data_IF_394367786248
#
_entry.id   IF_394367786248
#
_cell.length_a   1.000
_cell.length_b   1.000
_cell.length_c   1.000
_cell.angle_alpha   90.00
_cell.angle_beta   90.00
_cell.angle_gamma   90.00
#
_symmetry.space_group_name_H-M   'P 1'
#
loop_
_entity.id
_entity.type
_entity.pdbx_description
1 polymer ?
#
# COMPACT_ATOMS: atom_id res chain seq x y z
N UNK A 1 0.63 -3.38 8.75
CA UNK A 1 0.22 -2.38 8.39
C UNK A 1 -1.10 -2.08 7.94
N UNK A 2 -2.39 -1.65 8.28
CA UNK A 2 -4.21 -1.56 7.79
C UNK A 2 -3.88 -0.85 6.21
N UNK A 3 -3.77 -1.54 5.19
CA UNK A 3 -4.17 -0.90 4.40
C UNK A 3 -5.93 -1.00 3.62
N UNK A 4 -6.72 -1.09 4.34
CA UNK A 4 -8.16 -0.61 4.21
C UNK A 4 -8.30 0.82 4.38
N UNK A 5 -7.49 1.34 5.46
CA UNK A 5 -7.90 2.88 5.60
C UNK A 5 -7.46 3.65 4.45
N UNK A 6 -6.10 3.41 3.77
CA UNK A 6 -6.04 4.03 3.06
C UNK A 6 -6.51 3.93 1.51
N UNK A 7 -6.92 2.72 1.47
CA UNK A 7 -8.35 2.40 0.15
C UNK A 7 -9.46 3.48 0.74
N UNK A 8 -9.76 3.25 1.60
CA UNK A 8 -11.13 4.21 2.23
C UNK A 8 -10.80 5.50 1.91
N UNK A 9 -9.59 6.01 2.55
CA UNK A 9 -9.14 7.50 2.00
C UNK A 9 -9.26 7.35 0.36
N UNK A 10 -8.61 6.83 0.10
CA UNK A 10 -8.55 7.13 -1.88
C UNK A 10 -10.35 7.07 -2.11
N UNK A 11 -10.91 5.97 -1.66
CA UNK A 11 -12.25 5.90 -2.02
C UNK A 11 -13.20 7.15 -2.03
N UNK A 12 -13.03 8.04 -0.61
CA UNK A 12 -13.51 9.20 -0.05
C UNK A 12 -13.06 10.34 -1.09
N UNK A 13 -11.70 10.36 -1.37
CA UNK A 13 -10.99 11.56 -2.29
C UNK A 13 -12.21 11.12 -3.06
N UNK A 14 -11.94 10.10 -4.07
CA UNK A 14 -12.58 9.85 -5.73
C UNK A 14 -14.25 10.70 -5.39
N UNK A 15 -15.07 10.29 -4.77
CA UNK A 15 -16.27 10.76 -4.37
C UNK A 15 -16.11 12.23 -4.32
N UNK A 16 -15.44 12.94 -3.73
CA UNK A 16 -15.39 14.29 -3.24
C UNK A 16 -14.64 14.79 -5.05
N UNK A 17 -14.19 14.29 -5.69
CA UNK A 17 -13.76 14.97 -6.95
C UNK A 17 -14.81 14.23 -7.67
N UNK A 18 -15.84 13.46 -7.86
CA UNK A 18 -16.66 13.15 -8.40
C UNK A 18 -17.57 13.90 -8.39
N UNK A 19 -18.32 14.24 -6.95
CA UNK A 19 -19.29 15.31 -6.59
C UNK A 19 -19.05 16.95 -7.78
N UNK A 20 -17.49 17.10 -7.80
CA UNK A 20 -17.36 18.30 -8.53
C UNK A 20 -17.36 17.95 -10.23
N UNK A 21 -17.72 16.99 -10.66
CA UNK A 21 -17.89 16.31 -11.96
C UNK A 21 -19.12 16.64 -12.57
N UNK A 22 -20.59 16.71 -11.36
CA UNK A 22 -21.56 16.51 -11.75
C UNK A 22 -21.93 14.75 -12.08
N UNK A 23 -23.25 14.43 -12.29
CA UNK A 23 -24.41 13.49 -11.57
C UNK A 23 -23.47 11.95 -12.66
N UNK A 24 -22.85 12.67 -14.03
CA UNK A 24 -22.54 11.58 -14.79
C UNK A 24 -20.54 11.29 -14.43
N UNK A 25 -20.08 11.67 -13.31
CA UNK A 25 -18.83 11.39 -12.72
C UNK A 25 -19.08 10.99 -11.58
N UNK A 26 -19.96 11.45 -10.79
CA UNK A 26 -21.10 10.86 -9.92
C UNK A 26 -21.02 9.52 -10.20
N UNK A 27 -21.80 8.79 -11.08
CA UNK A 27 -22.14 7.08 -11.59
C UNK A 27 -20.94 6.55 -12.36
N UNK A 28 -20.21 6.98 -12.46
CA UNK A 28 -18.65 6.84 -13.05
C UNK A 28 -18.47 5.93 -11.91
N UNK A 29 -17.87 7.41 -10.80
CA UNK A 29 -17.12 6.66 -9.77
C UNK A 29 -17.84 5.42 -8.81
N UNK A 30 -18.86 5.56 -8.80
CA UNK A 30 -19.61 4.54 -7.80
C UNK A 30 -19.39 3.41 -8.67
N UNK A 31 -19.57 3.22 -10.00
CA UNK A 31 -19.08 2.02 -11.03
C UNK A 31 -17.53 1.74 -10.55
N UNK A 32 -16.55 2.61 -10.33
CA UNK A 32 -14.93 2.55 -10.24
C UNK A 32 -14.77 2.18 -8.97
N UNK A 33 -15.42 2.21 -7.81
CA UNK A 33 -15.04 1.99 -6.43
C UNK A 33 -14.43 0.68 -6.17
N UNK A 34 -15.89 -0.27 -6.42
CA UNK A 34 -15.50 -1.88 -6.02
C UNK A 34 -14.54 -2.16 -7.36
N UNK A 35 -14.34 -2.51 -8.57
CA UNK A 35 -12.84 -2.60 -9.52
C UNK A 35 -11.20 -2.01 -9.02
N UNK A 36 -11.49 -0.63 -7.72
CA UNK A 36 -10.54 -0.10 -7.95
C UNK A 36 -9.79 -0.10 -6.26
N UNK A 37 -10.58 -0.79 -5.50
CA UNK A 37 -10.38 -1.51 -4.20
C UNK A 37 -9.43 -2.62 -4.56
N UNK A 38 -9.28 -3.61 -5.37
CA UNK A 38 -8.59 -4.20 -5.22
C UNK A 38 -7.36 -4.01 -6.42
N UNK A 39 -6.89 -3.17 -7.46
CA UNK A 39 -6.25 -2.24 -7.48
C UNK A 39 -5.17 -1.31 -7.00
N UNK A 40 -5.56 -0.80 -6.29
CA UNK A 40 -5.27 -0.08 -5.48
C UNK A 40 -4.55 -0.76 -4.20
N UNK A 41 -5.04 -1.92 -3.43
CA UNK A 41 -4.01 -2.62 -2.98
C UNK A 41 -3.02 -3.51 -2.88
N UNK A 42 -3.16 -4.10 -4.25
CA UNK A 42 -2.41 -4.74 -5.54
C UNK A 42 -0.89 -3.69 -5.22
N UNK A 43 -0.97 -2.25 -5.85
CA UNK A 43 -0.48 -1.08 -6.29
C UNK A 43 0.29 -0.61 -4.73
N UNK A 44 -0.44 -0.45 -3.77
CA UNK A 44 -0.14 -0.49 -2.10
C UNK A 44 0.94 -1.46 -1.71
N UNK A 45 0.69 -2.50 -2.06
CA UNK A 45 1.53 -4.08 -1.82
C UNK A 45 2.93 -3.75 -2.35
N UNK A 46 2.86 -3.54 -3.60
CA UNK A 46 3.78 -3.11 -4.77
C UNK A 46 4.94 -2.40 -4.18
N UNK A 47 4.57 -1.22 -4.44
CA UNK A 47 4.98 -0.23 -3.65
C UNK A 47 5.52 -0.36 -2.52
N UNK A 48 5.52 -1.00 -0.95
CA UNK A 48 6.04 -1.37 -0.03
C UNK A 48 7.14 -2.34 -0.21
N UNK A 49 6.75 -3.69 -1.01
CA UNK A 49 7.86 -4.35 -1.32
C UNK A 49 8.89 -4.08 -2.25
N UNK A 50 8.86 -2.73 -3.16
CA UNK A 50 9.99 -2.01 -4.17
C UNK A 50 11.01 -1.41 -2.50
N UNK A 51 9.93 -0.45 -1.89
CA UNK A 51 10.83 0.01 -0.84
C UNK A 51 11.63 -1.40 -0.20
N UNK A 52 10.73 -1.82 0.17
CA UNK A 52 11.75 -2.90 1.24
C UNK A 52 13.16 -3.30 0.48
N UNK A 53 13.22 -3.72 -0.55
CA UNK A 53 14.58 -4.03 -1.57
C UNK A 53 15.20 -3.10 -1.50
N UNK A 54 14.55 -1.91 -1.46
CA UNK A 54 15.82 -0.05 -1.71
C UNK A 54 16.54 -0.26 -0.44
N UNK A 55 15.81 -0.91 0.58
CA UNK A 55 15.90 -0.47 1.61
C UNK A 55 17.28 -1.61 2.25
N UNK A 56 16.81 -2.59 1.87
CA UNK A 56 17.37 -4.12 2.13
C UNK A 56 18.86 -3.78 1.58
N UNK A 57 18.76 -3.14 0.53
CA UNK A 57 20.58 -2.77 -0.30
C UNK A 57 21.09 -1.60 0.73
N UNK A 58 20.60 -0.81 1.25
CA UNK A 58 21.55 0.16 2.15
C UNK A 58 21.18 -0.29 3.50
N UNK A 59 20.47 -1.31 4.32
CA UNK A 59 20.79 -1.98 5.56
C UNK A 59 21.65 -3.39 5.63
N UNK A 60 22.57 -3.52 4.33
CA UNK A 60 23.33 -4.94 4.54
C UNK A 60 24.81 -5.02 5.45
N UNK A 61 24.63 -5.95 6.37
CA UNK A 61 24.72 -6.79 6.16
C UNK A 61 23.11 -7.45 6.64
N UNK A 62 21.93 -6.60 7.20
CA UNK A 62 21.00 -6.77 7.56
C UNK A 62 19.76 -6.74 6.57
N UNK A 63 18.56 -7.47 6.35
CA UNK A 63 17.81 -7.02 5.54
C UNK A 63 16.08 -6.17 6.16
N UNK A 64 15.37 -5.55 5.02
CA UNK A 64 14.01 -5.32 5.78
C UNK A 64 13.13 -6.30 4.29
N UNK A 65 12.26 -7.20 5.08
CA UNK A 65 11.05 -8.15 4.48
C UNK A 65 9.77 -7.83 4.50
N UNK A 66 8.69 -7.71 3.22
CA UNK A 66 7.63 -7.42 3.72
C UNK A 66 6.97 -9.00 3.40
N UNK A 67 5.72 -9.45 5.09
CA UNK A 67 5.24 -10.01 5.52
C UNK A 67 4.20 -9.67 5.30
N UNK A 68 3.12 -10.77 4.87
CA UNK A 68 1.65 -11.01 4.58
C UNK A 68 1.28 -11.73 5.90
N UNK A 69 0.51 -10.85 6.70
CA UNK A 69 -1.09 -11.63 7.37
C UNK A 69 -1.98 -11.16 7.39
N UNK A 70 -2.57 -12.47 6.76
CA UNK A 70 -3.72 -11.85 5.65
C UNK A 70 -3.84 -11.03 4.63
N UNK A 71 -4.41 -10.03 4.57
CA UNK A 71 -4.23 -9.03 3.76
C UNK A 71 -3.14 -7.90 4.60
N UNK A 72 -2.96 -8.08 5.40
CA UNK A 72 -2.02 -6.84 6.18
C UNK A 72 -0.77 -6.64 6.37
N UNK A 73 0.10 -6.04 5.27
CA UNK A 73 1.65 -6.21 5.36
C UNK A 73 2.14 -5.67 6.43
N UNK A 74 3.14 -6.35 6.51
CA UNK A 74 4.08 -6.14 8.08
C UNK A 74 5.73 -6.17 7.48
N UNK A 75 6.02 -5.22 8.12
CA UNK A 75 8.13 -4.85 7.43
C UNK A 75 8.47 -5.62 8.90
N UNK A 76 9.42 -6.54 8.67
CA UNK A 76 10.07 -7.55 9.34
C UNK A 76 11.77 -6.84 9.37
N UNK A 77 12.25 -6.50 10.04
CA UNK A 77 13.40 -5.94 9.80
C UNK A 77 14.70 -6.79 10.51
N UNK A 78 15.46 -6.95 9.94
CA UNK A 78 17.03 -8.20 10.10
C UNK A 78 18.06 -7.35 10.38
N UNK A 79 18.52 -7.02 11.95
CA UNK A 79 19.35 -6.35 12.31
C UNK A 79 21.16 -6.77 11.40
N UNK A 80 21.87 -6.16 10.61
CA UNK A 80 22.77 -6.64 10.86
C UNK A 80 23.80 -7.58 11.71
N UNK A 81 24.43 -8.51 12.23
CA UNK A 81 25.01 -9.39 13.02
C UNK A 81 25.67 -8.47 14.10
N UNK A 82 25.34 -8.04 15.05
CA UNK A 82 26.30 -7.30 16.25
C UNK A 82 27.42 -7.73 16.19
N UNK A 83 28.79 -7.33 15.84
CA UNK A 83 30.01 -7.45 15.50
C UNK A 83 30.28 -8.54 16.76
N UNK A 84 30.69 -9.46 16.73
CA UNK A 84 31.55 -9.63 18.27
C UNK A 84 33.02 -8.84 18.93
N UNK A 85 32.95 -8.43 19.63
CA UNK A 85 33.65 -7.43 20.62
C UNK A 85 35.12 -8.34 19.97
#
# INVERSE_FOLDING_TARGET
MNLTQYVDQLRQELAVAAEAGGDEARALAERLTAPLESAARLTLLNALSAAADEITVDLAPGSVDVRLRGLDPEFVVTPPPAGEP
#
